data_IF_745630879483
#
_entry.id   IF_745630879483
#
_cell.length_a   1.000
_cell.length_b   1.000
_cell.length_c   1.000
_cell.angle_alpha   90.00
_cell.angle_beta   90.00
_cell.angle_gamma   90.00
#
_symmetry.space_group_name_H-M   'P 1'
#
loop_
_entity.id
_entity.type
_entity.pdbx_description
1 polymer ?
#
# COMPACT_ATOMS: atom_id res chain seq x y z
N UNK A 1 -1.68 19.33 12.97
CA UNK A 1 -1.44 18.35 12.10
C UNK A 1 -0.34 18.34 12.26
N UNK A 2 -0.15 16.46 12.18
CA UNK A 2 1.44 15.91 11.94
C UNK A 2 1.71 15.48 10.88
N UNK A 3 2.47 15.23 10.23
CA UNK A 3 3.07 14.13 8.96
C UNK A 3 4.56 13.88 9.37
N UNK A 4 5.05 12.71 9.69
CA UNK A 4 6.13 12.34 10.22
C UNK A 4 6.50 11.04 9.82
N UNK A 5 7.47 10.11 9.74
CA UNK A 5 8.06 8.73 10.20
C UNK A 5 7.34 7.96 11.40
N UNK A 6 7.67 6.34 10.94
CA UNK A 6 7.26 5.45 12.46
C UNK A 6 7.98 6.49 13.51
N UNK A 7 9.17 5.97 13.16
CA UNK A 7 10.05 6.55 14.79
C UNK A 7 10.25 7.36 15.22
N UNK A 8 9.97 8.72 14.55
CA UNK A 8 9.65 10.32 14.95
C UNK A 8 8.46 10.34 15.44
N UNK A 9 7.29 9.60 15.14
CA UNK A 9 6.11 9.49 15.89
C UNK A 9 6.08 9.35 16.88
N UNK A 10 7.21 8.06 17.61
CA UNK A 10 7.10 8.27 19.22
C UNK A 10 7.33 8.98 20.09
N UNK A 11 8.43 9.58 19.67
CA UNK A 11 8.81 10.78 20.46
C UNK A 11 8.27 11.81 20.30
N UNK A 12 7.57 12.24 19.20
CA UNK A 12 6.20 13.63 19.28
C UNK A 12 5.04 13.37 20.14
N UNK A 13 4.63 11.49 19.98
CA UNK A 13 3.26 11.53 20.86
C UNK A 13 4.00 11.38 22.47
N UNK A 14 4.78 11.32 22.96
CA UNK A 14 5.42 11.02 24.53
C UNK A 14 5.34 12.68 24.72
N UNK A 15 6.04 13.60 24.47
CA UNK A 15 5.84 15.10 24.67
C UNK A 15 4.65 15.33 24.72
N UNK A 16 3.87 15.08 23.56
CA UNK A 16 2.29 15.85 23.26
C UNK A 16 1.62 15.41 24.53
N UNK A 17 1.77 14.19 24.67
CA UNK A 17 0.80 13.49 25.73
C UNK A 17 1.20 14.50 27.28
N UNK A 18 2.07 14.54 28.12
CA UNK A 18 2.74 15.11 28.87
C UNK A 18 2.55 16.93 29.02
N UNK A 19 1.82 17.60 27.93
CA UNK A 19 1.56 18.30 27.35
C UNK A 19 -0.18 18.74 27.24
N UNK A 20 -0.93 17.24 27.70
CA UNK A 20 -2.20 17.14 27.20
C UNK A 20 -2.87 17.85 25.89
N UNK A 21 -1.85 17.36 24.98
CA UNK A 21 -2.33 18.14 23.57
C UNK A 21 -2.04 16.50 22.29
N UNK A 22 -3.40 16.33 22.05
CA UNK A 22 -3.67 15.30 21.11
C UNK A 22 -3.88 15.43 19.80
N UNK A 23 -3.36 16.30 19.31
CA UNK A 23 -3.30 16.29 17.69
C UNK A 23 -4.00 15.29 16.61
N UNK A 24 -4.45 15.00 15.38
CA UNK A 24 -4.05 14.72 14.46
C UNK A 24 -3.34 14.28 14.09
N UNK A 25 -2.69 12.90 13.65
CA UNK A 25 -1.01 12.27 13.29
C UNK A 25 -1.66 11.58 11.50
N UNK A 26 -0.69 12.16 10.66
CA UNK A 26 -0.66 11.11 9.49
C UNK A 26 0.51 11.20 9.28
N UNK A 27 0.25 9.49 8.90
CA UNK A 27 1.87 8.61 8.27
C UNK A 27 1.53 7.91 7.13
N UNK A 28 2.39 7.25 6.31
CA UNK A 28 3.01 6.26 5.72
C UNK A 28 2.15 5.38 5.66
N UNK A 29 1.53 4.42 5.28
CA UNK A 29 1.24 2.73 5.90
C UNK A 29 2.20 1.93 5.64
N UNK A 30 3.37 2.24 5.40
CA UNK A 30 4.90 2.15 5.28
C UNK A 30 5.35 1.92 6.73
N UNK A 31 4.81 3.01 7.89
CA UNK A 31 5.23 3.33 9.27
C UNK A 31 3.89 2.59 10.04
N UNK A 32 3.40 1.68 9.38
CA UNK A 32 2.27 0.68 10.06
C UNK A 32 3.09 -0.13 10.96
N UNK A 33 2.94 0.03 12.11
CA UNK A 33 3.73 -1.20 13.02
C UNK A 33 2.53 -1.50 14.30
N UNK A 34 3.02 -2.41 14.73
CA UNK A 34 1.98 -3.14 16.35
C UNK A 34 2.11 -2.08 17.35
N UNK A 35 3.63 -1.02 17.20
CA UNK A 35 4.21 -0.34 18.26
C UNK A 35 2.81 0.75 17.94
N UNK A 36 2.19 1.31 17.51
CA UNK A 36 1.20 2.25 16.82
C UNK A 36 0.10 2.17 18.13
N UNK A 37 -0.21 0.69 18.63
CA UNK A 37 -1.12 0.45 19.59
C UNK A 37 -0.68 0.68 20.54
N UNK A 38 0.75 1.05 20.53
CA UNK A 38 0.96 1.64 21.95
C UNK A 38 0.85 2.83 22.64
N UNK A 39 0.60 3.40 21.53
CA UNK A 39 -0.01 5.68 21.72
C UNK A 39 -1.13 5.35 22.96
N UNK A 40 -0.27 6.71 23.67
CA UNK A 40 -1.38 6.92 24.23
C UNK A 40 -3.16 7.35 24.55
N UNK A 41 -3.68 6.77 25.28
CA UNK A 41 -5.64 6.77 24.51
C UNK A 41 -6.10 7.93 24.10
N UNK A 42 -5.78 9.11 24.75
CA UNK A 42 -5.72 10.12 23.70
C UNK A 42 -5.73 10.73 22.76
N UNK A 43 -4.92 9.66 22.02
CA UNK A 43 -4.85 9.82 20.56
C UNK A 43 -5.77 8.98 19.73
N UNK A 44 -7.01 8.16 20.53
CA UNK A 44 -7.49 6.98 19.96
C UNK A 44 -8.79 8.04 18.91
N UNK A 45 -8.56 7.12 17.45
CA UNK A 45 -9.60 7.60 16.52
C UNK A 45 -8.82 8.89 16.01
N UNK A 46 -7.27 9.45 15.97
CA UNK A 46 -6.98 10.57 15.73
C UNK A 46 -5.50 10.01 14.94
N UNK A 47 -4.86 8.81 14.61
CA UNK A 47 -3.94 8.48 14.00
C UNK A 47 -4.44 8.10 12.49
N UNK A 48 -4.38 8.20 11.51
CA UNK A 48 -4.44 8.58 9.63
C UNK A 48 -3.20 7.43 9.24
N UNK A 49 -3.49 6.37 8.29
CA UNK A 49 -2.42 5.74 7.74
C UNK A 49 -3.09 6.03 6.48
N UNK A 50 -1.88 6.09 5.25
CA UNK A 50 -2.56 6.02 3.65
C UNK A 50 -1.96 4.94 3.32
N UNK A 51 -2.88 3.83 2.91
CA UNK A 51 -2.12 2.86 2.26
C UNK A 51 -2.39 2.77 0.51
N UNK A 52 -1.58 2.74 -0.18
CA UNK A 52 -1.75 2.45 -1.73
C UNK A 52 -2.53 1.10 -2.25
N UNK A 53 -2.93 0.11 -1.14
CA UNK A 53 -3.47 -0.89 -1.81
C UNK A 53 -4.29 -1.19 -0.66
N UNK A 54 -5.44 -2.27 -0.24
CA UNK A 54 -6.25 -2.96 0.84
C UNK A 54 -6.53 -4.18 0.37
N UNK A 55 -6.94 -5.35 1.22
CA UNK A 55 -7.45 -6.35 0.84
C UNK A 55 -8.84 -6.26 0.16
N UNK A 56 -9.14 -5.03 -0.21
CA UNK A 56 -10.85 -4.57 -0.74
C UNK A 56 -10.29 -4.98 -2.48
N UNK A 57 -9.36 -4.88 -2.75
CA UNK A 57 -8.40 -4.31 -3.88
C UNK A 57 -7.80 -5.98 -4.82
N UNK A 58 -8.62 -7.11 -3.91
CA UNK A 58 -8.13 -8.41 -4.37
C UNK A 58 -8.98 -9.33 -4.53
N UNK A 59 -8.78 -9.82 -5.78
CA UNK A 59 -9.68 -10.58 -6.62
C UNK A 59 -9.38 -12.25 -6.05
N UNK A 60 -10.74 -13.09 -6.28
CA UNK A 60 -10.40 -14.70 -5.31
C UNK A 60 -9.28 -15.26 -6.18
N UNK A 61 -9.56 -14.79 -7.57
CA UNK A 61 -8.55 -15.57 -8.38
C UNK A 61 -7.12 -14.95 -8.04
N UNK A 62 -6.79 -14.11 -8.07
CA UNK A 62 -5.41 -13.09 -7.85
C UNK A 62 -4.89 -13.69 -6.56
N UNK A 63 -6.13 -13.48 -5.68
CA UNK A 63 -4.85 -14.28 -4.21
C UNK A 63 -4.99 -16.21 -4.47
N UNK A 64 -5.50 -16.62 -5.07
CA UNK A 64 -5.40 -17.80 -5.65
C UNK A 64 -4.06 -18.43 -6.14
N UNK A 65 -3.96 -17.60 -7.48
CA UNK A 65 -2.53 -17.79 -7.61
C UNK A 65 -1.45 -17.27 -7.36
N UNK A 66 -1.88 -16.04 -6.27
CA UNK A 66 -0.45 -15.38 -5.29
C UNK A 66 -0.21 -16.53 -4.28
N UNK A 67 -1.16 -17.71 -3.42
CA UNK A 67 -1.24 -18.17 -2.89
C UNK A 67 -0.46 -19.49 -3.37
N UNK A 68 -0.76 -20.24 -4.59
CA UNK A 68 0.28 -20.79 -5.17
C UNK A 68 0.97 -21.02 -5.56
N UNK A 69 1.54 -19.93 -6.07
CA UNK A 69 3.64 -19.01 -6.13
C UNK A 69 3.86 -19.07 -5.02
N UNK A 70 3.29 -18.76 -3.76
CA UNK A 70 3.76 -18.56 -2.53
C UNK A 70 4.19 -20.13 -1.89
N UNK A 71 2.88 -21.13 -2.33
CA UNK A 71 3.52 -22.47 -1.79
C UNK A 71 4.18 -23.46 -2.55
N UNK A 72 4.43 -23.03 -4.11
CA UNK A 72 4.97 -24.05 -4.85
C UNK A 72 6.74 -23.62 -4.55
N UNK A 73 6.91 -22.31 -3.79
CA UNK A 73 7.97 -21.91 -4.06
C UNK A 73 8.45 -21.53 -2.75
N UNK A 74 7.49 -22.13 -1.32
CA UNK A 74 7.74 -21.76 -0.30
C UNK A 74 7.78 -20.69 0.43
N UNK A 75 7.91 -19.35 -0.23
CA UNK A 75 8.08 -18.17 0.02
C UNK A 75 7.51 -17.74 1.81
N UNK A 76 8.04 -17.61 2.39
CA UNK A 76 8.35 -17.31 3.93
C UNK A 76 6.87 -16.30 3.54
N UNK A 77 6.00 -16.43 5.17
CA UNK A 77 4.82 -15.83 5.50
C UNK A 77 5.01 -14.62 5.89
N UNK A 78 5.88 -13.77 6.22
CA UNK A 78 6.34 -12.37 6.88
C UNK A 78 6.06 -11.48 5.16
N UNK A 79 5.80 -10.11 5.62
CA UNK A 79 5.81 -9.17 5.39
C UNK A 79 4.98 -9.38 4.02
N UNK A 80 3.74 -10.10 4.32
CA UNK A 80 2.56 -10.42 3.06
C UNK A 80 1.88 -9.34 2.37
N UNK A 81 1.98 -8.13 3.00
CA UNK A 81 1.84 -6.69 2.05
C UNK A 81 2.65 -6.92 1.57
N UNK A 82 3.84 -6.14 1.42
CA UNK A 82 5.15 -6.13 0.58
C UNK A 82 5.40 -7.32 -0.48
N UNK A 83 5.07 -8.75 -0.22
CA UNK A 83 4.65 -9.46 -1.08
C UNK A 83 3.75 -9.70 -1.86
N UNK A 84 2.38 -9.17 -1.52
CA UNK A 84 1.37 -8.96 -2.51
C UNK A 84 1.74 -7.56 -3.39
N UNK A 85 2.38 -6.43 -3.24
CA UNK A 85 2.55 -5.41 -3.74
C UNK A 85 3.84 -6.04 -4.80
N UNK A 86 4.90 -6.14 -4.35
CA UNK A 86 5.92 -7.22 -5.32
C UNK A 86 5.35 -8.36 -6.36
N UNK A 87 4.36 -8.94 -6.00
CA UNK A 87 3.65 -9.73 -6.69
C UNK A 87 2.91 -8.92 -7.72
N UNK A 88 2.24 -8.17 -7.40
CA UNK A 88 1.15 -7.17 -8.28
C UNK A 88 2.29 -6.97 -9.58
N UNK A 89 3.52 -5.95 -9.22
CA UNK A 89 4.85 -5.57 -9.71
C UNK A 89 5.16 -6.54 -10.64
N UNK A 90 5.54 -7.67 -10.52
CA UNK A 90 6.33 -8.67 -11.14
C UNK A 90 4.79 -9.46 -12.37
N UNK A 91 3.48 -8.98 -12.06
CA UNK A 91 2.89 -9.34 -13.22
C UNK A 91 2.30 -7.92 -13.94
N UNK A 92 2.53 -7.05 -14.26
CA UNK A 92 2.96 -5.62 -14.65
C UNK A 92 4.07 -5.73 -15.55
N UNK A 93 5.05 -6.02 -14.99
CA UNK A 93 6.33 -7.04 -15.58
C UNK A 93 6.39 -7.41 -16.69
N UNK A 94 5.62 -8.46 -16.16
CA UNK A 94 5.26 -9.78 -17.45
C UNK A 94 4.74 -9.73 -18.49
N UNK A 95 3.46 -8.34 -18.33
CA UNK A 95 2.45 -8.33 -18.80
C UNK A 95 3.21 -7.35 -20.34
N UNK A 96 4.28 -5.96 -20.07
CA UNK A 96 5.05 -5.27 -20.93
C UNK A 96 6.02 -5.97 -21.39
N UNK A 97 6.29 -7.48 -21.01
CA UNK A 97 6.82 -8.20 -21.60
C UNK A 97 6.70 -8.79 -22.65
N UNK A 98 4.95 -9.44 -22.39
CA UNK A 98 4.48 -10.28 -23.28
C UNK A 98 4.06 -9.28 -24.06
N UNK A 99 4.18 -8.02 -24.43
CA UNK A 99 3.22 -6.86 -25.32
C UNK A 99 4.94 -6.75 -26.43
N UNK A 100 5.65 -6.50 -25.83
CA UNK A 100 6.86 -6.28 -26.24
C UNK A 100 7.64 -7.87 -27.04
N UNK A 101 7.41 -8.97 -26.92
CA UNK A 101 7.28 -9.85 -28.04
C UNK A 101 9.00 -9.69 -27.82
N UNK A 102 9.29 -10.97 -28.96
CA UNK A 102 10.62 -11.13 -29.67
C UNK A 102 11.78 -10.43 -29.61
N UNK A 103 11.17 -9.68 -30.34
CA UNK A 103 12.33 -8.27 -30.54
C UNK A 103 12.18 -7.22 -29.31
N UNK A 104 12.93 -7.97 -28.35
CA UNK A 104 12.60 -6.94 -26.96
C UNK A 104 13.73 -5.82 -27.04
N UNK A 105 13.13 -4.17 -26.64
CA UNK A 105 14.07 -3.30 -26.25
C UNK A 105 14.00 -2.62 -25.22
N UNK A 106 14.76 -1.98 -24.80
CA UNK A 106 14.07 -1.15 -23.60
C UNK A 106 13.35 0.06 -23.86
N UNK A 107 13.54 0.69 -25.29
CA UNK A 107 12.22 1.33 -25.48
C UNK A 107 11.19 1.13 -25.54
N UNK A 108 11.02 -0.80 -26.50
CA UNK A 108 9.77 -1.03 -26.76
C UNK A 108 9.23 -1.69 -25.57
N UNK A 109 9.91 -2.18 -24.33
CA UNK A 109 9.51 -2.51 -22.74
C UNK A 109 9.04 -1.02 -22.61
N UNK A 110 9.46 0.44 -22.45
CA UNK A 110 9.00 1.38 -21.63
C UNK A 110 7.70 1.79 -22.40
N UNK A 111 7.79 1.81 -23.64
CA UNK A 111 6.11 1.79 -24.64
C UNK A 111 5.37 1.26 -24.36
N UNK A 112 5.68 -0.20 -23.93
CA UNK A 112 3.93 -0.86 -24.03
C UNK A 112 4.11 -1.17 -22.09
N UNK A 113 4.61 -0.54 -21.22
CA UNK A 113 4.80 -0.21 -19.91
C UNK A 113 3.44 1.54 -20.32
N UNK A 114 4.29 2.12 -20.89
CA UNK A 114 3.26 3.36 -20.90
C UNK A 114 2.19 2.98 -21.48
N UNK A 115 1.74 1.80 -22.71
CA UNK A 115 0.57 1.85 -22.82
C UNK A 115 -0.54 0.96 -21.78
N UNK A 116 -0.02 0.65 -20.72
CA UNK A 116 -0.76 -0.13 -20.05
C UNK A 116 -2.08 0.98 -19.23
N UNK A 117 -3.04 0.85 -19.46
CA UNK A 117 -4.41 1.15 -19.06
C UNK A 117 -5.56 -0.01 -17.86
N UNK A 118 -5.99 1.02 -17.03
CA UNK A 118 -6.10 -0.06 -15.70
C UNK A 118 -6.24 -1.70 -16.30
N UNK A 119 -4.96 -2.08 -15.89
CA UNK A 119 -4.32 -3.58 -16.05
C UNK A 119 -4.59 -3.80 -14.71
N UNK A 120 -5.76 -5.17 -14.34
CA UNK A 120 -5.91 -5.37 -13.53
C UNK A 120 -4.97 -6.75 -13.22
N UNK A 121 -4.30 -6.37 -11.93
CA UNK A 121 -3.24 -7.19 -11.43
C UNK A 121 -3.97 -8.48 -10.69
N UNK A 122 -5.18 -8.23 -10.28
CA UNK A 122 -6.20 -9.53 -9.13
C UNK A 122 -5.48 -8.84 -7.74
N UNK A 123 -4.48 -8.12 -7.25
CA UNK A 123 -4.02 -8.23 -6.04
C UNK A 123 -3.56 -6.53 -5.44
N UNK A 124 -3.34 -5.96 -6.21
CA UNK A 124 -3.56 -3.85 -6.07
C UNK A 124 -4.58 -3.59 -7.19
N UNK A 125 -4.42 -2.48 -6.53
CA UNK A 125 -5.63 -1.60 -7.69
C UNK A 125 -4.67 -1.61 -8.83
N UNK A 126 -6.10 -1.40 -9.80
CA UNK A 126 -5.78 -1.46 -11.69
C UNK A 126 -4.51 -0.63 -12.00
N UNK A 127 -3.76 -1.32 -12.55
CA UNK A 127 -2.01 -0.09 -12.76
C UNK A 127 -2.56 0.80 -14.02
N UNK A 128 -2.78 2.08 -14.34
CA UNK A 128 -2.35 3.06 -15.38
C UNK A 128 -0.74 3.26 -15.68
N UNK A 129 -0.44 3.54 -16.39
CA UNK A 129 1.18 3.97 -16.79
C UNK A 129 0.42 5.12 -18.05
N UNK A 130 1.62 6.09 -18.64
CA UNK A 130 1.91 6.80 -19.60
C UNK A 130 2.81 7.35 -19.67
N UNK A 131 3.64 8.10 -20.60
CA UNK A 131 4.49 8.82 -21.05
C UNK A 131 4.89 9.78 -20.09
N UNK A 132 3.97 10.49 -19.27
CA UNK A 132 4.12 11.23 -18.05
C UNK A 132 3.63 11.16 -17.01
N UNK A 133 2.80 9.40 -17.01
CA UNK A 133 2.36 9.13 -15.58
C UNK A 133 3.28 7.70 -15.32
N UNK A 134 3.77 8.18 -14.06
CA UNK A 134 4.75 7.13 -13.76
C UNK A 134 4.20 5.95 -12.14
N UNK A 135 3.02 7.33 -11.77
CA UNK A 135 2.12 6.34 -10.72
C UNK A 135 0.91 5.33 -11.37
N UNK A 136 1.17 4.40 -10.78
CA UNK A 136 0.24 2.87 -11.56
C UNK A 136 -1.12 3.49 -10.88
N UNK A 137 -1.21 3.33 -9.54
CA UNK A 137 -2.14 3.25 -9.15
C UNK A 137 -2.30 5.07 -8.22
N UNK A 138 -2.79 5.65 -8.57
CA UNK A 138 -3.11 6.88 -8.19
C UNK A 138 -3.92 7.54 -7.50
N UNK A 139 -3.80 7.31 -5.93
CA UNK A 139 -4.86 7.61 -4.90
C UNK A 139 -4.38 6.15 -3.52
N UNK A 140 -4.94 6.48 -2.62
CA UNK A 140 -4.77 5.52 -1.60
C UNK A 140 -6.30 5.55 -0.52
N UNK A 141 -6.16 4.32 0.28
CA UNK A 141 -6.73 4.08 1.36
C UNK A 141 -6.51 4.76 2.87
N UNK A 142 -7.76 5.34 2.84
CA UNK A 142 -7.04 6.39 4.76
C UNK A 142 -7.64 4.96 5.76
N UNK A 143 -6.72 4.61 6.78
CA UNK A 143 -7.06 3.84 7.87
C UNK A 143 -6.78 4.19 9.08
N UNK A 144 -7.55 4.22 9.99
CA UNK A 144 -7.63 4.96 11.32
C UNK A 144 -7.17 3.34 12.08
N UNK A 145 -6.73 4.20 13.31
CA UNK A 145 -6.93 3.13 14.57
C UNK A 145 -7.26 3.26 15.79
N UNK A 146 -7.90 2.11 16.12
CA UNK A 146 -8.67 2.00 17.52
C UNK A 146 -7.95 0.96 18.86
N UNK A 147 -6.92 2.14 19.44
CA UNK A 147 -6.86 1.43 20.23
C UNK A 147 -7.03 0.76 21.54
N UNK A 148 -8.44 0.86 22.05
CA UNK A 148 -8.88 0.42 23.04
C UNK A 148 -9.32 -0.94 22.41
N UNK A 149 -9.45 -1.52 21.19
CA UNK A 149 -10.04 -2.44 20.81
C UNK A 149 -8.05 -3.36 20.03
N UNK A 150 -6.96 -2.02 19.97
CA UNK A 150 -5.67 -2.73 19.26
C UNK A 150 -6.00 -2.93 18.09
N UNK A 151 -6.72 -2.45 17.10
CA UNK A 151 -7.02 -2.63 15.59
C UNK A 151 -7.30 -0.97 14.45
N UNK A 152 -6.70 -2.07 13.57
CA UNK A 152 -6.72 -0.78 12.42
C UNK A 152 -8.35 -1.13 11.70
N UNK A 153 -8.87 -0.23 11.66
CA UNK A 153 -10.17 0.26 11.69
C UNK A 153 -10.43 1.22 9.57
N UNK A 154 -10.94 0.95 9.23
CA UNK A 154 -11.24 1.87 7.84
C UNK A 154 -11.40 3.15 8.00
N UNK A 155 -11.12 3.81 7.22
CA UNK A 155 -11.57 5.88 7.79
C UNK A 155 -12.11 5.99 6.22
N UNK A 156 -11.59 5.39 4.90
CA UNK A 156 -11.97 6.03 3.94
C UNK A 156 -12.28 4.71 2.69
N UNK A 157 -13.04 4.32 1.63
CA UNK A 157 -12.81 3.97 0.63
C UNK A 157 -11.72 4.22 -0.04
N UNK A 158 -11.16 3.91 -1.42
CA UNK A 158 -10.17 4.28 -2.32
C UNK A 158 -10.91 5.49 -2.58
N UNK A 159 -9.57 6.99 -2.54
CA UNK A 159 -9.35 8.13 -2.66
C UNK A 159 -8.32 8.06 -3.84
N UNK A 160 -8.93 8.51 -5.06
CA UNK A 160 -8.60 8.57 -6.64
C UNK A 160 -7.55 9.91 -6.07
N UNK A 161 -6.75 10.12 -6.53
CA UNK A 161 -6.09 11.62 -6.53
C UNK A 161 -5.86 11.76 -8.42
N UNK A 162 -6.00 12.78 -9.06
CA UNK A 162 -6.15 13.39 -10.40
C UNK A 162 -4.87 14.40 -10.64
#
# INVERSE_FOLDING_TARGET
>A
MILSTGEETHAIVKEAEKLNWFPSIYLSGAAAGKEIFDTPAGFNGKIFFSFPSSPADQTPDGIKEFQALAEKYKVPAQHLAAQIAAYGACKVLVEALKRSGRDLSREKLIANLEGLNQFETGVTPAITYGPNRRIGALGAYVISVDLQKKQFVPASSWIGID
#
